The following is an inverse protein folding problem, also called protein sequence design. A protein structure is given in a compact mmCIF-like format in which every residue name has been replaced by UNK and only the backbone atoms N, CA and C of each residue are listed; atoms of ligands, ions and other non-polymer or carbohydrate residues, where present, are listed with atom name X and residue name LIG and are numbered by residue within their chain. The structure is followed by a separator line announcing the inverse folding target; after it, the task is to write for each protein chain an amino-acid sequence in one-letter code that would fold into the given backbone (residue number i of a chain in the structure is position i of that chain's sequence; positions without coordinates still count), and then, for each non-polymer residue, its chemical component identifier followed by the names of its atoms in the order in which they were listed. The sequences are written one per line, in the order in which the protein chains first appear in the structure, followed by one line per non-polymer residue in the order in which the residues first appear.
data_IF_452995273827
#
_entry.id   IF_452995273827
#
_cell.length_a   1.000
_cell.length_b   1.000
_cell.length_c   1.000
_cell.angle_alpha   90.00
_cell.angle_beta   90.00
_cell.angle_gamma   90.00
#
_symmetry.space_group_name_H-M   'P 1'
#
loop_
_entity.id
_entity.type
_entity.pdbx_description
1 polymer ?
#
# COMPACT_ATOMS: atom_id res chain seq x y z
N UNK A 1 -4.19 5.29 13.19
CA UNK A 1 -3.58 5.61 11.57
C UNK A 1 -4.95 5.58 11.12
N UNK A 2 -5.63 6.74 10.50
CA UNK A 2 -6.57 7.32 9.34
C UNK A 2 -6.31 6.01 8.59
N UNK A 3 -7.75 5.90 7.12
CA UNK A 3 -6.99 5.72 5.89
C UNK A 3 -6.36 6.55 5.41
N UNK A 4 -6.68 8.16 5.34
CA UNK A 4 -5.45 9.10 4.99
C UNK A 4 -4.13 9.04 5.23
N UNK A 5 -3.58 8.92 6.40
CA UNK A 5 -2.57 8.37 6.81
C UNK A 5 -1.64 7.02 6.27
N UNK A 6 -2.71 6.01 5.97
CA UNK A 6 -2.37 5.06 5.64
C UNK A 6 -1.57 5.25 3.96
N UNK A 7 -2.44 6.05 3.35
CA UNK A 7 -2.49 6.42 1.71
C UNK A 7 -1.57 7.08 1.72
N UNK A 8 -0.99 8.22 2.59
CA UNK A 8 0.45 8.88 2.55
C UNK A 8 1.31 7.87 2.80
N UNK A 9 1.33 6.90 3.79
CA UNK A 9 2.88 6.08 4.21
C UNK A 9 2.96 5.18 3.26
N UNK A 10 2.26 4.76 2.22
CA UNK A 10 2.05 3.65 1.09
C UNK A 10 2.60 4.70 -0.42
N UNK A 11 2.41 6.07 -0.48
CA UNK A 11 2.61 7.11 -1.93
C UNK A 11 4.45 7.10 -1.40
N UNK A 12 4.86 7.67 -0.36
CA UNK A 12 5.83 7.49 0.31
C UNK A 12 6.49 6.75 -0.11
N UNK A 13 6.21 5.30 0.01
CA UNK A 13 6.84 3.74 0.02
C UNK A 13 7.13 3.89 -1.92
N UNK A 14 6.12 4.42 -2.34
CA UNK A 14 5.83 3.67 -3.92
C UNK A 14 7.35 5.06 -4.03
N UNK A 15 6.97 6.00 -3.83
CA UNK A 15 8.30 7.09 -4.16
C UNK A 15 9.40 7.11 -3.96
N UNK A 16 9.87 6.54 -2.94
CA UNK A 16 11.00 6.56 -2.61
C UNK A 16 11.50 4.89 -2.15
N UNK A 17 11.42 3.72 -2.59
CA UNK A 17 11.35 2.35 -2.63
C UNK A 17 12.90 1.94 -2.35
N UNK A 18 13.31 2.14 -0.78
CA UNK A 18 14.36 1.94 -0.43
C UNK A 18 14.17 0.00 0.24
N UNK A 19 14.47 -0.43 1.04
CA UNK A 19 14.36 -2.08 1.20
C UNK A 19 13.70 -2.11 2.03
N UNK A 20 13.52 -0.85 2.80
CA UNK A 20 12.45 -0.98 4.00
C UNK A 20 10.99 -0.71 3.87
N UNK A 21 11.07 0.46 2.88
CA UNK A 21 9.64 0.79 2.27
C UNK A 21 9.24 -0.65 1.13
N UNK A 22 10.23 -1.11 0.29
CA UNK A 22 9.54 -2.41 -0.43
C UNK A 22 9.08 -3.82 0.80
N UNK A 23 9.38 -3.89 1.83
CA UNK A 23 9.52 -4.86 2.81
C UNK A 23 7.85 -4.48 3.31
N UNK A 24 7.95 -3.53 3.58
CA UNK A 24 6.72 -2.63 4.11
C UNK A 24 5.69 -2.94 3.24
N UNK A 25 5.85 -2.37 1.80
CA UNK A 25 4.54 -2.80 0.96
C UNK A 25 4.07 -4.19 0.36
N UNK A 26 5.14 -4.78 0.42
CA UNK A 26 4.67 -6.04 0.59
C UNK A 26 3.73 -6.88 1.71
N UNK A 27 3.90 -6.56 2.62
CA UNK A 27 3.40 -6.81 4.12
C UNK A 27 1.41 -6.44 3.47
N UNK A 28 1.62 -4.86 2.92
CA UNK A 28 0.03 -4.09 2.80
C UNK A 28 -0.34 -4.80 1.63
N UNK A 29 0.42 -5.55 -0.03
CA UNK A 29 -0.17 -6.19 -0.54
C UNK A 29 -1.23 -7.41 -0.41
N UNK A 30 -0.11 -7.90 0.85
CA UNK A 30 -0.91 -9.23 1.76
C UNK A 30 -1.76 -9.19 2.32
N UNK A 31 -2.23 -7.78 3.00
CA UNK A 31 -2.65 -7.20 3.69
C UNK A 31 -4.36 -8.11 3.71
N UNK A 32 -5.21 -8.74 4.80
CA UNK A 32 -6.43 -9.05 4.84
C UNK A 32 -7.00 -8.77 6.00
N UNK A 33 -8.03 -8.11 5.91
CA UNK A 33 -8.92 -8.19 6.84
C UNK A 33 -9.45 -9.30 7.68
N UNK A 34 -9.64 -9.43 8.82
CA UNK A 34 -9.55 -10.46 9.69
C UNK A 34 -11.08 -10.46 10.83
N UNK A 35 -11.28 -8.73 10.42
CA UNK A 35 -12.64 -8.63 11.69
C UNK A 35 -12.68 -6.80 11.61
N UNK A 36 -13.90 -6.49 12.05
CA UNK A 36 -14.32 -5.29 12.34
C UNK A 36 -14.72 -4.47 10.67
N UNK A 37 -14.84 -3.28 10.16
CA UNK A 37 -15.08 -2.48 9.40
C UNK A 37 -14.37 -2.96 7.90
N UNK A 38 -14.61 -4.18 6.54
CA UNK A 38 -14.36 -4.69 5.93
C UNK A 38 -14.00 -3.50 4.39
N UNK A 39 -15.28 -2.84 4.55
CA UNK A 39 -15.52 -1.98 3.74
C UNK A 39 -14.01 -0.68 3.83
N UNK A 40 -13.53 -0.13 4.87
CA UNK A 40 -12.30 0.83 5.04
C UNK A 40 -11.18 -0.31 4.64
N UNK A 41 -10.69 -1.55 4.65
CA UNK A 41 -9.99 -2.71 4.09
C UNK A 41 -9.80 -2.59 2.38
N UNK A 42 -11.12 -2.46 2.17
CA UNK A 42 -11.39 -2.68 0.37
C UNK A 42 -11.38 -1.13 0.25
N UNK A 43 -10.88 -0.36 0.61
CA UNK A 43 -10.91 1.44 -0.01
C UNK A 43 -9.25 1.21 -0.13
N UNK A 44 -8.44 1.02 1.22
CA UNK A 44 -7.33 1.17 1.58
C UNK A 44 -6.77 0.51 0.03
N UNK A 45 -7.22 -0.93 0.21
CA UNK A 45 -6.31 -1.87 -1.16
C UNK A 45 -6.60 -1.29 -2.33
N UNK A 46 -7.86 -0.57 -2.64
CA UNK A 46 -8.40 0.24 -4.01
C UNK A 46 -7.35 1.01 -4.43
N UNK A 47 -6.63 2.02 -2.86
CA UNK A 47 -5.74 2.86 -3.32
C UNK A 47 -4.89 2.54 -3.49
N UNK A 48 -3.89 1.36 -2.71
CA UNK A 48 -3.01 1.08 -3.09
C UNK A 48 -2.33 0.30 -4.40
N UNK A 49 -3.97 0.00 -5.12
CA UNK A 49 -3.78 -0.65 -6.33
C UNK A 49 -3.49 0.41 -7.15
N UNK A 50 -4.42 1.56 -6.97
CA UNK A 50 -4.48 2.83 -7.66
C UNK A 50 -2.89 3.33 -7.91
N UNK A 51 -2.17 3.29 -6.79
CA UNK A 51 -1.09 4.60 -6.59
C UNK A 51 0.52 3.38 -7.46
N UNK A 52 0.08 1.87 -7.47
CA UNK A 52 0.87 1.41 -8.44
C UNK A 52 1.09 1.04 -9.67
N UNK A 53 -0.07 1.14 -9.77
CA UNK A 53 -0.45 0.94 -11.24
C UNK A 53 0.34 1.94 -12.44
N UNK A 54 0.13 3.35 -11.57
CA UNK A 54 1.84 4.17 -12.43
C UNK A 54 3.07 4.00 -12.18
N UNK A 55 3.36 3.33 -11.40
CA UNK A 55 4.81 2.76 -11.18
C UNK A 55 5.56 1.91 -11.26
N UNK A 56 5.70 1.29 -12.78
CA UNK A 56 6.31 0.52 -13.19
C UNK A 56 7.77 -0.17 -12.97
N UNK A 57 8.56 1.02 -12.23
CA UNK A 57 9.74 0.97 -11.80
C UNK A 57 9.58 -0.02 -10.64
N UNK A 58 8.81 0.61 -9.64
CA UNK A 58 8.23 -0.22 -8.34
C UNK A 58 8.03 -1.59 -8.46
N UNK A 59 6.99 -1.63 -8.80
CA UNK A 59 6.43 -3.01 -9.01
C UNK A 59 7.30 -4.25 -9.55
N UNK A 60 8.62 -3.80 -10.18
CA UNK A 60 10.16 -4.27 -10.50
C UNK A 60 11.10 -4.51 -9.31
N UNK A 61 10.91 -4.04 -8.00
CA UNK A 61 11.20 -3.79 -7.48
C UNK A 61 10.67 -4.51 -5.93
N UNK A 62 9.30 -5.17 -6.10
CA UNK A 62 8.72 -6.02 -5.44
C UNK A 62 8.89 -7.39 -5.82
#
# INVERSE_FOLDING_TARGET
LTLEEWDERFAQWVRTPDPLALLNATIFFDFRPLYGRFNLAHRMRLSLLRQTQGNPLFLRML
#
